data_IF_491166708554
#
_entry.id   IF_491166708554
#
_cell.length_a   1.000
_cell.length_b   1.000
_cell.length_c   1.000
_cell.angle_alpha   90.00
_cell.angle_beta   90.00
_cell.angle_gamma   90.00
#
_symmetry.space_group_name_H-M   'P 1'
#
loop_
_entity.id
_entity.type
_entity.pdbx_description
1 polymer ?
2 non-polymer ?
3 non-polymer ?
4 water ?
#
# COMPACT_ATOMS: atom_id res chain seq x y z
N UNK A 19 -17.16 16.27 28.32
CA UNK A 19 -18.32 16.33 27.38
C UNK A 19 -17.95 16.92 26.02
N UNK A 20 -17.13 17.96 26.04
CA UNK A 20 -16.68 18.65 24.83
C UNK A 20 -15.21 19.01 25.00
N UNK A 21 -14.34 18.12 24.52
CA UNK A 21 -12.90 18.18 24.80
C UNK A 21 -12.09 18.87 23.70
N UNK A 22 -12.71 19.08 22.54
CA UNK A 22 -12.00 19.67 21.41
C UNK A 22 -12.88 20.58 20.59
N UNK A 23 -12.25 21.53 19.91
CA UNK A 23 -12.93 22.39 18.94
C UNK A 23 -13.41 21.56 17.76
N UNK A 24 -14.50 21.99 17.15
CA UNK A 24 -15.15 21.27 16.05
C UNK A 24 -14.17 21.02 14.89
N UNK A 25 -14.16 19.79 14.38
CA UNK A 25 -13.32 19.40 13.25
C UNK A 25 -14.16 18.96 12.06
N UNK A 26 -13.52 18.78 10.90
CA UNK A 26 -14.21 18.39 9.67
C UNK A 26 -13.70 17.05 9.15
N UNK A 27 -14.62 16.13 8.90
CA UNK A 27 -14.28 14.83 8.33
C UNK A 27 -15.05 14.55 7.05
N UNK A 28 -14.38 13.92 6.10
CA UNK A 28 -15.01 13.50 4.86
C UNK A 28 -14.80 12.01 4.70
N UNK A 29 -15.89 11.27 4.57
CA UNK A 29 -15.82 9.84 4.31
C UNK A 29 -15.91 9.60 2.79
N UNK A 30 -14.92 8.90 2.25
CA UNK A 30 -14.96 8.49 0.86
C UNK A 30 -15.12 6.98 0.89
N UNK A 31 -16.28 6.50 0.47
CA UNK A 31 -16.53 5.07 0.54
C UNK A 31 -16.93 4.45 -0.78
N UNK A 32 -16.47 3.22 -0.96
CA UNK A 32 -16.85 2.37 -2.07
C UNK A 32 -17.95 1.43 -1.58
N UNK A 33 -19.20 1.63 -2.05
CA UNK A 33 -20.33 0.81 -1.62
C UNK A 33 -20.27 -0.66 -2.09
N UNK A 34 -19.40 -0.96 -3.05
CA UNK A 34 -19.24 -2.33 -3.56
C UNK A 34 -18.03 -3.05 -2.95
N UNK A 35 -17.36 -2.38 -2.02
CA UNK A 35 -16.15 -2.92 -1.40
C UNK A 35 -16.44 -4.11 -0.48
N UNK A 36 -15.63 -5.15 -0.59
CA UNK A 36 -15.69 -6.32 0.28
C UNK A 36 -17.04 -7.00 0.34
N UNK A 37 -17.61 -7.05 1.55
CA UNK A 37 -18.93 -7.65 1.78
C UNK A 37 -20.06 -6.66 1.49
N UNK A 38 -19.70 -5.43 1.12
CA UNK A 38 -20.67 -4.38 0.75
C UNK A 38 -21.55 -3.98 1.95
N UNK A 39 -20.94 -3.95 3.14
CA UNK A 39 -21.65 -3.75 4.39
C UNK A 39 -21.66 -2.28 4.79
N UNK A 40 -20.66 -1.52 4.43
CA UNK A 40 -20.45 -0.18 4.99
C UNK A 40 -21.62 0.79 4.81
N UNK A 41 -22.21 0.82 3.61
CA UNK A 41 -23.24 1.81 3.30
C UNK A 41 -24.38 1.82 4.33
N UNK A 42 -24.84 0.64 4.73
CA UNK A 42 -25.90 0.49 5.74
C UNK A 42 -25.46 0.91 7.15
N UNK A 43 -24.16 0.89 7.40
CA UNK A 43 -23.59 1.29 8.68
C UNK A 43 -23.22 2.78 8.72
N UNK A 44 -23.31 3.46 7.58
CA UNK A 44 -22.94 4.87 7.47
C UNK A 44 -23.67 5.78 8.48
N UNK A 45 -25.02 5.67 8.59
CA UNK A 45 -25.71 6.56 9.53
C UNK A 45 -25.20 6.46 10.97
N UNK A 46 -24.82 5.25 11.38
CA UNK A 46 -24.33 5.01 12.74
C UNK A 46 -22.88 5.43 12.89
N UNK A 47 -22.13 5.33 11.79
CA UNK A 47 -20.76 5.83 11.73
C UNK A 47 -20.73 7.35 11.83
N UNK A 48 -21.71 8.02 11.23
CA UNK A 48 -21.83 9.47 11.29
C UNK A 48 -22.12 9.92 12.73
N UNK A 49 -23.03 9.21 13.38
CA UNK A 49 -23.40 9.50 14.78
C UNK A 49 -22.16 9.48 15.66
N UNK A 50 -21.38 8.42 15.55
CA UNK A 50 -20.17 8.21 16.34
C UNK A 50 -19.12 9.31 16.11
N UNK A 51 -18.91 9.69 14.86
CA UNK A 51 -17.93 10.73 14.52
C UNK A 51 -18.39 12.11 14.98
N UNK A 52 -19.69 12.39 14.84
CA UNK A 52 -20.28 13.65 15.28
C UNK A 52 -20.22 13.84 16.80
N UNK A 53 -20.44 12.76 17.55
CA UNK A 53 -20.34 12.81 19.00
C UNK A 53 -18.91 13.06 19.46
N UNK A 54 -17.96 12.62 18.65
CA UNK A 54 -16.53 12.82 18.88
C UNK A 54 -16.02 14.18 18.40
N UNK A 55 -16.90 14.98 17.80
CA UNK A 55 -16.57 16.36 17.44
C UNK A 55 -16.27 16.62 15.96
N UNK A 56 -16.58 15.65 15.10
CA UNK A 56 -16.33 15.78 13.68
C UNK A 56 -17.61 16.06 12.89
N UNK A 57 -17.68 17.24 12.28
CA UNK A 57 -18.69 17.51 11.27
C UNK A 57 -18.38 16.61 10.07
N UNK A 58 -19.20 15.60 9.86
CA UNK A 58 -18.88 14.52 8.95
C UNK A 58 -19.81 14.45 7.74
N UNK A 59 -19.22 14.46 6.55
CA UNK A 59 -19.94 14.27 5.31
C UNK A 59 -19.37 13.07 4.57
N UNK A 60 -20.08 12.61 3.55
CA UNK A 60 -19.73 11.38 2.89
C UNK A 60 -19.87 11.46 1.38
N UNK A 61 -19.06 10.67 0.68
CA UNK A 61 -19.14 10.58 -0.78
C UNK A 61 -19.06 9.11 -1.17
N UNK A 62 -20.00 8.68 -2.02
CA UNK A 62 -20.04 7.32 -2.51
C UNK A 62 -19.47 7.24 -3.93
N UNK A 63 -18.45 6.42 -4.11
CA UNK A 63 -17.87 6.20 -5.44
C UNK A 63 -18.85 5.41 -6.31
N UNK A 64 -18.74 5.60 -7.62
CA UNK A 64 -19.57 4.90 -8.59
C UNK A 64 -18.74 4.04 -9.55
N UNK A 65 -17.46 4.40 -9.70
CA UNK A 65 -16.57 3.73 -10.66
C UNK A 65 -15.10 3.92 -10.31
N UNK A 66 -14.24 3.20 -11.03
CA UNK A 66 -12.79 3.38 -10.95
C UNK A 66 -12.44 4.86 -11.06
N UNK A 67 -11.59 5.33 -10.16
CA UNK A 67 -11.09 6.71 -10.23
C UNK A 67 -11.91 7.74 -9.45
N UNK A 68 -13.15 7.41 -9.11
CA UNK A 68 -14.02 8.34 -8.40
C UNK A 68 -13.43 8.79 -7.07
N UNK A 69 -12.85 7.85 -6.32
CA UNK A 69 -12.22 8.15 -5.04
C UNK A 69 -11.06 9.13 -5.18
N UNK A 70 -10.31 9.02 -6.28
CA UNK A 70 -9.22 9.96 -6.59
C UNK A 70 -9.76 11.35 -6.85
N UNK A 71 -10.78 11.44 -7.71
CA UNK A 71 -11.40 12.71 -8.06
C UNK A 71 -11.98 13.41 -6.83
N UNK A 72 -12.60 12.63 -5.95
CA UNK A 72 -13.16 13.17 -4.71
C UNK A 72 -12.06 13.68 -3.76
N UNK A 73 -10.99 12.91 -3.61
CA UNK A 73 -9.86 13.32 -2.77
C UNK A 73 -9.23 14.62 -3.27
N UNK A 74 -9.18 14.78 -4.60
CA UNK A 74 -8.69 16.00 -5.24
C UNK A 74 -9.56 17.22 -4.90
N UNK A 75 -10.89 17.05 -5.02
CA UNK A 75 -11.85 18.06 -4.61
C UNK A 75 -11.72 18.41 -3.12
N UNK A 76 -11.62 17.38 -2.29
CA UNK A 76 -11.54 17.54 -0.83
C UNK A 76 -10.34 18.38 -0.37
N UNK A 77 -9.29 18.40 -1.18
CA UNK A 77 -8.09 19.21 -0.92
C UNK A 77 -8.38 20.71 -0.83
N UNK A 78 -9.41 21.17 -1.55
CA UNK A 78 -9.78 22.58 -1.57
C UNK A 78 -10.85 22.91 -0.52
N UNK A 79 -11.24 21.90 0.26
CA UNK A 79 -12.41 22.01 1.13
C UNK A 79 -12.07 21.98 2.63
N UNK A 80 -10.79 22.10 2.96
CA UNK A 80 -10.32 22.27 4.34
C UNK A 80 -10.83 21.20 5.32
N UNK A 81 -10.47 19.94 5.05
CA UNK A 81 -10.82 18.86 5.95
C UNK A 81 -9.67 18.53 6.90
N UNK A 82 -10.02 18.14 8.13
CA UNK A 82 -9.04 17.67 9.10
C UNK A 82 -8.66 16.22 8.83
N UNK A 83 -9.66 15.42 8.45
CA UNK A 83 -9.44 14.02 8.13
C UNK A 83 -10.21 13.59 6.88
N UNK A 84 -9.57 12.75 6.09
CA UNK A 84 -10.21 12.02 5.02
C UNK A 84 -10.28 10.57 5.46
N UNK A 85 -11.49 10.04 5.60
CA UNK A 85 -11.67 8.64 5.96
C UNK A 85 -11.97 7.82 4.71
N UNK A 86 -11.07 6.90 4.40
CA UNK A 86 -11.25 6.00 3.27
C UNK A 86 -11.82 4.67 3.74
N UNK A 87 -13.03 4.37 3.27
CA UNK A 87 -13.76 3.15 3.66
C UNK A 87 -13.90 2.23 2.46
N UNK A 88 -13.03 1.23 2.40
CA UNK A 88 -12.93 0.33 1.26
C UNK A 88 -11.65 -0.47 1.30
N UNK A 89 -11.33 -1.15 0.21
CA UNK A 89 -10.14 -1.98 0.14
C UNK A 89 -8.90 -1.19 -0.17
N UNK A 90 -7.84 -1.90 -0.55
CA UNK A 90 -6.57 -1.30 -0.92
C UNK A 90 -6.70 -0.37 -2.15
N UNK A 91 -7.59 -0.73 -3.08
CA UNK A 91 -7.86 0.08 -4.27
C UNK A 91 -8.44 1.44 -3.95
N UNK A 92 -9.36 1.47 -2.99
CA UNK A 92 -9.95 2.73 -2.50
C UNK A 92 -8.90 3.58 -1.79
N UNK A 93 -8.11 2.94 -0.93
CA UNK A 93 -7.01 3.63 -0.24
C UNK A 93 -6.00 4.19 -1.24
N UNK A 94 -5.60 3.36 -2.21
CA UNK A 94 -4.69 3.77 -3.30
C UNK A 94 -5.22 5.01 -4.03
N UNK A 95 -6.49 4.99 -4.37
CA UNK A 95 -7.11 6.09 -5.10
C UNK A 95 -7.16 7.38 -4.28
N UNK A 96 -7.49 7.27 -3.00
CA UNK A 96 -7.53 8.43 -2.10
C UNK A 96 -6.13 9.06 -1.95
N UNK A 97 -5.12 8.21 -1.73
CA UNK A 97 -3.73 8.67 -1.60
C UNK A 97 -3.25 9.37 -2.87
N UNK A 98 -3.59 8.82 -4.03
CA UNK A 98 -3.28 9.42 -5.34
C UNK A 98 -3.84 10.84 -5.50
N UNK A 99 -4.95 11.13 -4.83
CA UNK A 99 -5.58 12.45 -4.90
C UNK A 99 -4.96 13.50 -4.00
N UNK A 100 -4.30 13.05 -2.93
CA UNK A 100 -3.76 13.96 -1.92
C UNK A 100 -2.22 14.02 -1.93
N UNK A 101 -1.59 13.03 -2.55
CA UNK A 101 -0.12 12.92 -2.54
C UNK A 101 0.56 14.19 -3.05
N UNK A 102 1.58 14.61 -2.30
CA UNK A 102 2.47 15.73 -2.64
C UNK A 102 1.80 17.10 -2.65
N UNK A 103 0.63 17.19 -2.02
CA UNK A 103 -0.09 18.46 -1.91
C UNK A 103 0.06 19.04 -0.51
N UNK A 104 0.21 20.38 -0.40
CA UNK A 104 0.33 21.00 0.91
C UNK A 104 -0.95 20.89 1.72
N UNK A 105 -0.82 20.87 3.04
CA UNK A 105 -1.95 20.78 3.98
C UNK A 105 -2.83 19.54 3.74
N UNK A 106 -2.20 18.39 3.62
CA UNK A 106 -2.92 17.12 3.48
C UNK A 106 -3.70 16.79 4.74
N UNK A 107 -4.95 16.32 4.59
CA UNK A 107 -5.69 15.88 5.77
C UNK A 107 -5.10 14.57 6.24
N UNK A 108 -5.25 14.26 7.52
CA UNK A 108 -4.85 12.97 8.03
C UNK A 108 -5.76 11.91 7.42
N UNK A 109 -5.24 10.70 7.29
CA UNK A 109 -5.98 9.62 6.65
C UNK A 109 -6.51 8.66 7.71
N UNK A 110 -7.80 8.37 7.61
CA UNK A 110 -8.43 7.35 8.44
C UNK A 110 -8.75 6.16 7.56
N UNK A 111 -8.51 4.96 8.08
CA UNK A 111 -8.75 3.74 7.33
C UNK A 111 -9.90 2.92 7.93
N UNK A 112 -10.92 2.66 7.12
CA UNK A 112 -11.92 1.65 7.45
C UNK A 112 -11.78 0.51 6.44
N UNK A 113 -11.18 -0.61 6.86
CA UNK A 113 -10.79 -1.67 5.93
C UNK A 113 -11.96 -2.54 5.47
N UNK A 114 -12.73 -2.03 4.52
CA UNK A 114 -13.95 -2.69 4.06
C UNK A 114 -13.73 -3.57 2.83
N UNK A 115 -12.47 -3.80 2.48
CA UNK A 115 -12.14 -4.56 1.28
C UNK A 115 -12.17 -6.06 1.45
N UNK A 116 -11.98 -6.77 0.34
CA UNK A 116 -11.83 -8.22 0.35
C UNK A 116 -10.46 -8.54 0.91
N UNK A 117 -9.46 -7.78 0.44
CA UNK A 117 -8.12 -7.82 1.00
C UNK A 117 -7.80 -6.44 1.53
N UNK A 118 -7.13 -6.39 2.68
CA UNK A 118 -6.76 -5.11 3.28
C UNK A 118 -5.30 -5.16 3.74
N UNK A 119 -4.40 -5.17 2.76
CA UNK A 119 -2.97 -5.30 3.02
C UNK A 119 -2.38 -4.09 3.74
N UNK A 120 -2.82 -2.89 3.34
CA UNK A 120 -2.38 -1.65 4.00
C UNK A 120 -2.91 -1.57 5.43
N UNK A 121 -4.19 -1.91 5.62
CA UNK A 121 -4.81 -1.99 6.95
C UNK A 121 -4.10 -2.96 7.88
N UNK A 122 -3.77 -4.15 7.37
CA UNK A 122 -3.05 -5.18 8.15
C UNK A 122 -1.66 -4.70 8.57
N UNK A 123 -1.01 -3.97 7.67
CA UNK A 123 0.32 -3.40 7.93
C UNK A 123 0.31 -2.42 9.09
N UNK A 124 -0.81 -1.72 9.27
CA UNK A 124 -0.94 -0.73 10.33
C UNK A 124 -1.76 -1.22 11.53
N UNK A 125 -2.09 -2.51 11.51
CA UNK A 125 -2.90 -3.16 12.56
C UNK A 125 -4.26 -2.47 12.75
N UNK A 126 -4.85 -2.00 11.67
CA UNK A 126 -6.18 -1.40 11.70
C UNK A 126 -7.20 -2.51 11.98
N UNK A 127 -8.06 -2.31 13.00
CA UNK A 127 -9.10 -3.31 13.31
C UNK A 127 -10.02 -3.52 12.11
N UNK A 128 -10.43 -4.77 11.90
CA UNK A 128 -11.22 -5.13 10.73
C UNK A 128 -12.73 -4.94 10.90
N UNK A 129 -13.16 -4.40 12.05
CA UNK A 129 -14.56 -4.00 12.24
C UNK A 129 -14.72 -2.49 12.16
N UNK A 130 -15.91 -2.04 11.74
CA UNK A 130 -16.15 -0.61 11.47
C UNK A 130 -15.98 0.27 12.70
N UNK A 131 -16.62 -0.10 13.81
CA UNK A 131 -16.58 0.70 15.02
C UNK A 131 -15.19 0.72 15.67
N UNK A 132 -14.47 -0.40 15.59
CA UNK A 132 -13.07 -0.47 16.03
C UNK A 132 -12.14 0.40 15.20
N UNK A 133 -12.35 0.40 13.89
CA UNK A 133 -11.61 1.28 12.99
C UNK A 133 -11.90 2.75 13.29
N UNK A 134 -13.16 3.04 13.61
CA UNK A 134 -13.58 4.38 13.99
C UNK A 134 -13.00 4.80 15.36
N UNK A 135 -12.93 3.86 16.29
CA UNK A 135 -12.30 4.10 17.59
C UNK A 135 -10.85 4.58 17.44
N UNK A 136 -10.15 3.97 16.50
CA UNK A 136 -8.74 4.29 16.21
C UNK A 136 -8.61 5.73 15.67
N UNK A 137 -9.53 6.11 14.78
CA UNK A 137 -9.53 7.47 14.22
C UNK A 137 -9.88 8.50 15.29
N UNK A 138 -10.88 8.19 16.11
CA UNK A 138 -11.37 9.11 17.15
C UNK A 138 -10.33 9.36 18.25
N UNK A 139 -9.62 8.31 18.66
CA UNK A 139 -8.53 8.42 19.63
C UNK A 139 -7.40 9.31 19.11
N UNK A 140 -7.25 9.37 17.79
CA UNK A 140 -6.47 10.43 17.15
C UNK A 140 -4.96 10.27 17.10
N UNK A 141 -4.46 9.10 17.45
CA UNK A 141 -3.03 8.82 17.34
C UNK A 141 -2.70 8.40 15.91
N UNK A 142 -1.66 9.00 15.35
CA UNK A 142 -1.32 8.77 13.95
C UNK A 142 0.17 8.56 13.71
N UNK A 143 0.48 7.84 12.64
CA UNK A 143 1.85 7.61 12.17
C UNK A 143 2.02 8.07 10.74
N UNK A 144 3.26 8.33 10.34
CA UNK A 144 3.56 8.67 8.96
C UNK A 144 4.17 7.47 8.23
N UNK A 145 3.59 7.16 7.08
CA UNK A 145 4.06 6.04 6.27
C UNK A 145 4.64 6.53 4.94
N UNK A 146 5.65 5.82 4.45
CA UNK A 146 6.16 6.01 3.10
C UNK A 146 5.07 5.66 2.09
N UNK A 147 5.08 6.37 0.96
CA UNK A 147 4.35 5.92 -0.22
C UNK A 147 5.33 5.91 -1.40
N UNK A 148 4.89 5.35 -2.52
CA UNK A 148 5.72 5.28 -3.70
C UNK A 148 5.18 6.16 -4.81
N UNK A 149 6.09 6.84 -5.49
CA UNK A 149 5.75 7.54 -6.72
C UNK A 149 6.28 6.72 -7.89
N UNK A 150 5.40 6.43 -8.86
CA UNK A 150 5.81 5.77 -10.09
C UNK A 150 5.43 6.64 -11.26
N UNK A 151 6.46 7.20 -11.90
CA UNK A 151 6.28 8.23 -12.91
C UNK A 151 5.40 9.36 -12.35
N UNK A 152 4.15 9.44 -12.77
CA UNK A 152 3.25 10.47 -12.25
C UNK A 152 2.05 9.95 -11.46
N UNK A 153 2.16 8.72 -10.94
CA UNK A 153 1.14 8.10 -10.09
C UNK A 153 1.75 7.65 -8.76
N UNK A 154 0.90 7.22 -7.83
CA UNK A 154 1.36 6.80 -6.50
C UNK A 154 0.82 5.42 -6.11
N UNK A 155 1.52 4.77 -5.19
CA UNK A 155 1.08 3.49 -4.65
C UNK A 155 1.50 3.31 -3.18
N UNK A 156 0.84 2.39 -2.49
CA UNK A 156 0.97 2.27 -1.03
C UNK A 156 1.44 0.89 -0.55
N UNK A 157 1.25 -0.12 -1.39
CA UNK A 157 1.56 -1.50 -1.04
C UNK A 157 2.73 -2.12 -1.82
N UNK A 158 2.60 -2.20 -3.15
CA UNK A 158 3.54 -2.97 -3.97
C UNK A 158 3.46 -2.64 -5.47
N UNK A 159 4.62 -2.54 -6.11
CA UNK A 159 4.71 -2.56 -7.58
C UNK A 159 5.45 -3.82 -8.00
N UNK A 160 4.93 -4.48 -9.03
CA UNK A 160 5.52 -5.71 -9.54
C UNK A 160 5.68 -5.64 -11.05
N UNK A 161 6.68 -6.35 -11.56
CA UNK A 161 6.95 -6.37 -13.00
C UNK A 161 7.53 -7.67 -13.49
N UNK A 162 7.23 -8.01 -14.74
CA UNK A 162 7.70 -9.23 -15.36
C UNK A 162 6.91 -9.53 -16.63
N UNK A 163 7.28 -10.62 -17.31
CA UNK A 163 6.66 -11.02 -18.57
C UNK A 163 6.29 -12.50 -18.54
N UNK A 164 5.06 -12.79 -18.96
CA UNK A 164 4.57 -14.16 -19.08
C UNK A 164 5.24 -14.92 -20.21
N UNK A 165 5.36 -16.24 -20.04
CA UNK A 165 5.91 -17.13 -21.05
C UNK A 165 4.90 -17.32 -22.18
N UNK A 166 5.42 -17.40 -23.41
CA UNK A 166 4.62 -17.59 -24.63
C UNK A 166 3.52 -16.54 -24.81
N UNK A 180 -1.64 -10.78 -18.00
CA UNK A 180 -2.48 -11.84 -17.47
C UNK A 180 -2.74 -11.67 -15.98
N UNK A 181 -1.89 -12.29 -15.13
CA UNK A 181 -1.95 -12.08 -13.68
C UNK A 181 -1.42 -10.70 -13.24
N UNK A 182 -0.88 -9.94 -14.19
CA UNK A 182 -0.46 -8.57 -13.95
C UNK A 182 -1.62 -7.56 -13.94
N UNK A 183 -2.84 -8.08 -14.06
CA UNK A 183 -4.05 -7.26 -13.98
C UNK A 183 -4.74 -7.47 -12.63
N UNK A 184 -4.36 -8.53 -11.94
CA UNK A 184 -4.96 -8.90 -10.65
C UNK A 184 -3.99 -8.76 -9.48
N UNK A 185 -4.49 -9.09 -8.29
CA UNK A 185 -3.73 -9.04 -7.03
C UNK A 185 -2.58 -10.04 -7.03
N UNK A 186 -1.36 -9.54 -6.76
CA UNK A 186 -0.14 -10.36 -6.77
C UNK A 186 0.02 -11.12 -5.46
N UNK A 187 -0.05 -12.44 -5.53
CA UNK A 187 0.03 -13.29 -4.33
C UNK A 187 1.41 -13.92 -4.19
N UNK A 188 2.35 -13.12 -3.68
CA UNK A 188 3.72 -13.58 -3.44
C UNK A 188 4.45 -14.03 -4.69
N UNK A 189 5.08 -15.20 -4.59
CA UNK A 189 5.90 -15.75 -5.66
C UNK A 189 5.15 -16.79 -6.49
N UNK A 190 3.83 -16.86 -6.35
CA UNK A 190 3.05 -17.91 -7.02
C UNK A 190 3.10 -17.86 -8.55
N UNK A 191 3.32 -16.65 -9.11
CA UNK A 191 3.40 -16.46 -10.55
C UNK A 191 4.79 -16.74 -11.11
N UNK A 192 5.76 -16.99 -10.24
CA UNK A 192 7.15 -17.19 -10.63
C UNK A 192 7.37 -18.27 -11.72
N UNK A 193 6.72 -19.45 -11.61
CA UNK A 193 6.84 -20.44 -12.69
C UNK A 193 6.24 -20.00 -14.03
N UNK A 194 5.38 -18.98 -14.01
CA UNK A 194 4.77 -18.45 -15.24
C UNK A 194 5.68 -17.44 -15.95
N UNK A 195 6.72 -16.99 -15.26
CA UNK A 195 7.56 -15.91 -15.75
C UNK A 195 8.57 -16.37 -16.80
N UNK A 196 8.73 -15.55 -17.83
CA UNK A 196 9.79 -15.74 -18.80
C UNK A 196 10.93 -14.77 -18.49
N UNK A 197 12.15 -15.29 -18.45
CA UNK A 197 13.34 -14.48 -18.19
C UNK A 197 13.50 -13.37 -19.23
N UNK A 198 13.57 -12.15 -18.75
CA UNK A 198 13.66 -10.97 -19.59
C UNK A 198 14.81 -10.07 -19.13
N UNK A 199 15.60 -9.62 -20.09
CA UNK A 199 16.73 -8.73 -19.82
C UNK A 199 16.26 -7.35 -19.41
N UNK A 200 16.67 -6.94 -18.20
CA UNK A 200 16.19 -5.69 -17.58
C UNK A 200 17.34 -4.82 -17.11
N UNK A 201 17.08 -3.52 -17.04
CA UNK A 201 17.98 -2.59 -16.38
C UNK A 201 17.28 -1.94 -15.19
N UNK A 202 17.83 -2.17 -14.01
CA UNK A 202 17.31 -1.58 -12.77
C UNK A 202 18.39 -0.75 -12.08
N UNK A 203 18.21 0.56 -12.13
CA UNK A 203 19.10 1.51 -11.47
C UNK A 203 18.49 1.91 -10.12
N UNK A 204 19.18 1.56 -9.04
CA UNK A 204 18.71 1.80 -7.69
C UNK A 204 19.78 2.46 -6.83
N UNK A 205 19.52 3.72 -6.44
CA UNK A 205 20.44 4.54 -5.63
C UNK A 205 21.90 4.52 -6.13
N UNK A 206 22.06 4.61 -7.44
CA UNK A 206 23.40 4.63 -8.04
C UNK A 206 23.94 3.27 -8.42
N UNK A 207 23.34 2.21 -7.87
CA UNK A 207 23.71 0.84 -8.24
C UNK A 207 22.90 0.39 -9.45
N UNK A 208 23.49 -0.47 -10.28
CA UNK A 208 22.80 -0.94 -11.48
C UNK A 208 22.74 -2.47 -11.53
N UNK A 209 21.52 -3.00 -11.60
CA UNK A 209 21.32 -4.37 -12.05
C UNK A 209 21.06 -4.35 -13.55
N UNK A 210 21.86 -5.14 -14.27
CA UNK A 210 21.65 -5.32 -15.70
C UNK A 210 21.79 -6.80 -16.04
N UNK A 211 20.68 -7.40 -16.43
CA UNK A 211 20.65 -8.83 -16.72
C UNK A 211 19.24 -9.36 -16.80
N UNK A 212 19.13 -10.68 -16.99
CA UNK A 212 17.84 -11.31 -17.13
C UNK A 212 17.19 -11.60 -15.78
N UNK A 213 15.91 -11.24 -15.69
CA UNK A 213 15.13 -11.41 -14.49
C UNK A 213 13.79 -12.05 -14.81
N UNK A 214 13.30 -12.85 -13.89
CA UNK A 214 11.95 -13.41 -14.00
C UNK A 214 10.93 -12.40 -13.48
N UNK A 215 11.33 -11.56 -12.54
CA UNK A 215 10.39 -10.75 -11.78
C UNK A 215 11.12 -9.72 -10.93
N UNK A 216 10.52 -8.53 -10.79
CA UNK A 216 10.95 -7.58 -9.77
C UNK A 216 9.77 -7.13 -8.92
N UNK A 217 10.04 -6.89 -7.64
CA UNK A 217 9.07 -6.33 -6.70
C UNK A 217 9.62 -5.05 -6.10
N UNK A 218 8.79 -4.02 -6.01
CA UNK A 218 9.08 -2.87 -5.16
C UNK A 218 8.04 -2.84 -4.06
N UNK A 219 8.44 -3.26 -2.86
CA UNK A 219 7.54 -3.34 -1.73
C UNK A 219 7.60 -2.12 -0.83
N UNK A 220 6.43 -1.68 -0.38
CA UNK A 220 6.34 -0.67 0.67
C UNK A 220 5.90 -1.39 1.94
N UNK A 221 4.68 -1.92 1.91
CA UNK A 221 4.21 -2.82 2.97
C UNK A 221 4.84 -4.21 2.77
N UNK A 222 4.70 -5.09 3.77
CA UNK A 222 5.50 -6.31 3.84
C UNK A 222 4.71 -7.61 3.90
N UNK A 223 3.40 -7.50 3.74
CA UNK A 223 2.53 -8.67 3.83
C UNK A 223 1.51 -8.71 2.70
N UNK A 224 1.33 -9.90 2.13
CA UNK A 224 0.35 -10.15 1.09
C UNK A 224 -0.28 -11.53 1.29
N UNK A 225 -0.80 -12.13 0.23
CA UNK A 225 -1.39 -13.46 0.31
C UNK A 225 -0.32 -14.56 0.44
N UNK A 226 0.68 -14.52 -0.44
CA UNK A 226 1.72 -15.54 -0.51
C UNK A 226 2.86 -15.38 0.51
N UNK A 227 3.04 -14.15 1.00
CA UNK A 227 4.05 -13.89 2.03
C UNK A 227 3.41 -13.29 3.28
N UNK A 228 3.70 -13.90 4.43
CA UNK A 228 3.42 -13.26 5.71
C UNK A 228 4.47 -12.15 5.89
N UNK A 229 5.68 -12.42 5.40
CA UNK A 229 6.75 -11.45 5.33
C UNK A 229 7.48 -11.56 4.00
N UNK A 230 7.33 -10.55 3.14
CA UNK A 230 8.06 -10.50 1.88
C UNK A 230 9.56 -10.46 2.15
N UNK A 231 9.93 -9.80 3.25
CA UNK A 231 11.30 -9.63 3.67
C UNK A 231 11.33 -9.59 5.20
N UNK A 232 12.40 -10.13 5.83
CA UNK A 232 12.45 -10.24 7.29
C UNK A 232 12.50 -8.90 8.06
N UNK A 233 13.02 -7.85 7.42
CA UNK A 233 13.34 -6.61 8.13
C UNK A 233 12.77 -5.33 7.50
N UNK A 234 11.66 -5.46 6.76
CA UNK A 234 11.05 -4.31 6.10
C UNK A 234 10.48 -3.30 7.10
N UNK A 235 10.58 -2.02 6.74
CA UNK A 235 9.96 -0.95 7.53
C UNK A 235 9.04 -0.12 6.64
N UNK A 236 7.92 0.31 7.22
CA UNK A 236 6.92 1.11 6.51
C UNK A 236 7.29 2.59 6.44
N UNK A 237 8.25 3.01 7.27
CA UNK A 237 8.57 4.43 7.43
C UNK A 237 10.07 4.76 7.36
N UNK A 238 10.83 3.91 6.68
CA UNK A 238 12.29 4.08 6.60
C UNK A 238 12.77 4.83 5.36
N UNK A 239 11.86 5.11 4.43
CA UNK A 239 12.20 5.82 3.20
C UNK A 239 12.80 4.93 2.14
N UNK A 240 12.79 3.63 2.38
CA UNK A 240 13.32 2.65 1.43
C UNK A 240 12.25 1.69 0.94
N UNK A 241 12.20 1.52 -0.38
CA UNK A 241 11.47 0.42 -0.99
C UNK A 241 12.13 -0.91 -0.60
N UNK A 242 11.31 -1.96 -0.52
CA UNK A 242 11.82 -3.33 -0.49
C UNK A 242 12.01 -3.78 -1.94
N UNK A 243 13.24 -3.76 -2.41
CA UNK A 243 13.55 -4.13 -3.80
C UNK A 243 13.93 -5.60 -3.90
N UNK A 244 13.09 -6.37 -4.58
CA UNK A 244 13.34 -7.78 -4.84
C UNK A 244 13.51 -7.98 -6.35
N UNK A 245 14.62 -8.61 -6.73
CA UNK A 245 14.85 -9.03 -8.11
C UNK A 245 15.10 -10.53 -8.15
N UNK A 246 14.23 -11.26 -8.84
CA UNK A 246 14.46 -12.68 -9.04
C UNK A 246 15.12 -12.86 -10.39
N UNK A 247 16.38 -13.32 -10.37
CA UNK A 247 17.15 -13.53 -11.58
C UNK A 247 16.67 -14.77 -12.33
N UNK A 248 17.05 -14.84 -13.61
CA UNK A 248 16.86 -16.02 -14.42
C UNK A 248 17.34 -17.27 -13.67
N UNK A 249 16.45 -18.24 -13.57
CA UNK A 249 16.72 -19.47 -12.81
C UNK A 249 16.39 -20.70 -13.63
N UNK A 250 17.24 -21.72 -13.53
CA UNK A 250 16.92 -23.02 -14.12
C UNK A 250 15.83 -23.71 -13.29
N UNK A 251 15.35 -24.86 -13.75
CA UNK A 251 14.22 -25.54 -13.08
C UNK A 251 14.51 -25.98 -11.64
N UNK A 252 15.77 -26.30 -11.34
CA UNK A 252 16.16 -26.69 -9.99
C UNK A 252 16.17 -25.49 -9.04
N UNK A 253 16.66 -24.36 -9.53
CA UNK A 253 16.69 -23.12 -8.76
C UNK A 253 15.27 -22.61 -8.51
N UNK A 254 14.42 -22.72 -9.54
CA UNK A 254 12.99 -22.41 -9.41
C UNK A 254 12.32 -23.20 -8.29
N UNK A 255 12.45 -24.52 -8.33
CA UNK A 255 11.93 -25.39 -7.26
C UNK A 255 12.50 -25.03 -5.89
N UNK A 256 13.77 -24.64 -5.87
CA UNK A 256 14.48 -24.30 -4.63
C UNK A 256 13.94 -22.99 -4.05
N UNK A 257 13.79 -21.99 -4.91
CA UNK A 257 13.22 -20.69 -4.55
C UNK A 257 11.80 -20.85 -3.98
N UNK A 258 10.99 -21.67 -4.66
CA UNK A 258 9.62 -21.95 -4.24
C UNK A 258 9.53 -22.65 -2.90
N UNK A 259 10.46 -23.58 -2.65
CA UNK A 259 10.54 -24.27 -1.37
C UNK A 259 10.89 -23.30 -0.25
N UNK A 260 11.89 -22.46 -0.51
CA UNK A 260 12.32 -21.44 0.46
C UNK A 260 11.25 -20.38 0.70
N UNK A 261 10.54 -19.98 -0.37
CA UNK A 261 9.46 -18.99 -0.26
C UNK A 261 8.32 -19.45 0.66
N UNK A 262 8.07 -20.76 0.67
CA UNK A 262 6.97 -21.33 1.44
C UNK A 262 7.18 -21.26 2.96
N UNK A 263 8.44 -21.06 3.37
CA UNK A 263 8.77 -20.90 4.77
C UNK A 263 9.45 -19.55 5.07
N UNK A 264 9.32 -18.61 4.15
CA UNK A 264 9.85 -17.24 4.32
C UNK A 264 11.35 -17.14 4.36
N UNK A 265 12.04 -17.96 3.56
CA UNK A 265 13.50 -17.99 3.49
C UNK A 265 14.02 -17.74 2.06
N UNK A 266 13.13 -17.19 1.22
CA UNK A 266 13.44 -16.90 -0.18
C UNK A 266 14.62 -15.96 -0.40
N UNK A 267 14.81 -14.99 0.50
CA UNK A 267 15.92 -14.02 0.36
C UNK A 267 17.31 -14.62 0.65
N UNK A 268 17.34 -15.89 1.04
CA UNK A 268 18.61 -16.59 1.24
C UNK A 268 19.17 -17.17 -0.07
N UNK A 269 18.29 -17.34 -1.07
CA UNK A 269 18.69 -17.87 -2.37
C UNK A 269 19.51 -16.85 -3.16
N UNK A 270 20.64 -17.29 -3.76
CA UNK A 270 21.53 -16.42 -4.55
C UNK A 270 20.89 -15.70 -5.74
N UNK A 271 19.83 -16.28 -6.31
CA UNK A 271 19.13 -15.68 -7.45
C UNK A 271 18.05 -14.69 -7.03
N UNK A 272 17.79 -14.60 -5.73
CA UNK A 272 16.86 -13.61 -5.19
C UNK A 272 17.65 -12.44 -4.60
N UNK A 273 17.68 -11.34 -5.33
CA UNK A 273 18.33 -10.12 -4.87
C UNK A 273 17.36 -9.35 -3.98
N UNK A 274 17.84 -8.96 -2.80
CA UNK A 274 17.08 -8.08 -1.92
C UNK A 274 17.92 -6.87 -1.51
N UNK A 275 17.45 -5.69 -1.91
CA UNK A 275 18.09 -4.43 -1.53
C UNK A 275 17.04 -3.44 -1.05
N UNK A 276 17.46 -2.51 -0.20
CA UNK A 276 16.65 -1.36 0.18
C UNK A 276 17.13 -0.19 -0.67
N UNK A 277 16.19 0.55 -1.25
CA UNK A 277 16.52 1.67 -2.13
C UNK A 277 15.42 2.72 -2.16
N UNK A 278 15.81 3.99 -2.29
CA UNK A 278 14.86 5.11 -2.31
C UNK A 278 14.40 5.46 -3.72
N UNK A 279 15.34 5.51 -4.66
CA UNK A 279 15.06 5.84 -6.05
C UNK A 279 15.43 4.68 -6.95
N UNK A 280 14.47 4.24 -7.76
CA UNK A 280 14.64 3.06 -8.60
C UNK A 280 14.12 3.34 -10.01
N UNK A 281 15.03 3.29 -10.98
CA UNK A 281 14.69 3.55 -12.37
C UNK A 281 14.81 2.28 -13.19
N UNK A 282 13.70 1.89 -13.83
CA UNK A 282 13.62 0.59 -14.51
C UNK A 282 13.28 0.76 -15.99
N UNK A 283 14.04 0.05 -16.83
CA UNK A 283 13.84 0.06 -18.28
C UNK A 283 14.19 -1.29 -18.90
N UNK A 284 13.72 -1.51 -20.12
CA UNK A 284 14.11 -2.66 -20.94
C UNK A 284 13.74 -2.41 -22.40
N UNK A 285 14.54 -2.97 -23.30
CA UNK A 285 14.26 -2.89 -24.74
C UNK A 285 13.15 -3.85 -25.15
N UNK A 286 12.71 -4.67 -24.20
CA UNK A 286 11.62 -5.62 -24.41
C UNK A 286 10.42 -5.31 -23.51
N UNK A 287 9.24 -5.74 -23.93
CA UNK A 287 7.97 -5.37 -23.28
C UNK A 287 7.79 -6.02 -21.91
N UNK A 288 7.36 -5.21 -20.94
CA UNK A 288 7.05 -5.69 -19.58
C UNK A 288 5.71 -5.16 -19.08
N UNK A 289 4.88 -6.05 -18.56
CA UNK A 289 3.63 -5.68 -17.90
C UNK A 289 3.91 -5.28 -16.47
N UNK A 290 3.18 -4.28 -15.98
CA UNK A 290 3.36 -3.79 -14.62
C UNK A 290 2.08 -3.91 -13.80
N UNK A 291 2.26 -4.25 -12.53
CA UNK A 291 1.15 -4.30 -11.58
C UNK A 291 1.45 -3.40 -10.38
N UNK A 292 0.48 -2.56 -10.04
CA UNK A 292 0.64 -1.57 -8.99
C UNK A 292 -0.55 -1.65 -8.03
N UNK A 293 -0.27 -2.01 -6.78
CA UNK A 293 -1.29 -2.22 -5.75
C UNK A 293 -2.43 -3.13 -6.19
N UNK A 294 -2.08 -4.21 -6.88
CA UNK A 294 -3.06 -5.23 -7.29
C UNK A 294 -3.81 -4.93 -8.56
N UNK A 295 -3.43 -3.86 -9.26
CA UNK A 295 -4.05 -3.50 -10.54
C UNK A 295 -3.00 -3.21 -11.61
N UNK A 296 -3.38 -3.40 -12.87
CA UNK A 296 -2.49 -3.14 -14.00
C UNK A 296 -1.98 -1.70 -14.00
N UNK A 297 -0.66 -1.56 -13.90
CA UNK A 297 -0.03 -0.25 -13.78
C UNK A 297 0.67 0.21 -15.03
N UNK A 298 0.30 -0.36 -16.17
CA UNK A 298 0.83 0.05 -17.46
C UNK A 298 2.14 -0.60 -17.86
N UNK A 299 3.03 0.22 -18.40
CA UNK A 299 4.19 -0.23 -19.16
C UNK A 299 5.48 0.47 -18.68
N UNK A 300 6.62 -0.16 -18.98
CA UNK A 300 7.93 0.46 -18.78
C UNK A 300 8.23 1.46 -19.90
N UNK A 301 9.16 2.42 -19.67
CA UNK A 301 10.01 2.65 -18.50
C UNK A 301 9.29 3.28 -17.31
N UNK A 302 9.79 2.98 -16.11
CA UNK A 302 9.18 3.48 -14.87
C UNK A 302 10.22 4.00 -13.88
N UNK A 303 10.06 5.26 -13.49
CA UNK A 303 10.87 5.84 -12.43
C UNK A 303 10.13 5.79 -11.10
N UNK A 304 10.78 5.22 -10.08
CA UNK A 304 10.17 5.08 -8.76
C UNK A 304 10.90 5.92 -7.73
N UNK A 305 10.13 6.56 -6.85
CA UNK A 305 10.69 7.32 -5.75
C UNK A 305 9.90 7.05 -4.48
N UNK A 306 10.60 6.67 -3.43
CA UNK A 306 9.98 6.52 -2.13
C UNK A 306 9.82 7.89 -1.50
N UNK A 307 8.57 8.28 -1.26
CA UNK A 307 8.28 9.51 -0.53
C UNK A 307 8.22 9.16 0.96
N UNK A 308 9.31 9.44 1.66
CA UNK A 308 9.50 9.04 3.05
C UNK A 308 8.47 9.68 3.98
N UNK A 309 7.78 8.83 4.74
CA UNK A 309 6.85 9.26 5.80
C UNK A 309 5.91 10.35 5.29
N UNK A 310 5.34 10.09 4.11
CA UNK A 310 4.59 11.08 3.37
C UNK A 310 3.16 11.24 3.87
N UNK A 311 2.57 10.14 4.33
CA UNK A 311 1.15 10.12 4.68
C UNK A 311 0.92 9.88 6.17
N UNK A 312 0.27 10.86 6.81
CA UNK A 312 -0.09 10.78 8.21
C UNK A 312 -1.41 10.01 8.30
N UNK A 313 -1.38 8.88 8.99
CA UNK A 313 -2.53 7.97 9.03
C UNK A 313 -2.79 7.50 10.46
N UNK A 314 -4.05 7.55 10.87
CA UNK A 314 -4.45 7.13 12.21
C UNK A 314 -4.14 5.65 12.43
N UNK A 315 -3.49 5.36 13.55
CA UNK A 315 -3.05 4.01 13.90
C UNK A 315 -3.31 3.74 15.39
N UNK A 316 -3.56 2.47 15.75
CA UNK A 316 -3.78 2.10 17.16
C UNK A 316 -2.62 2.45 18.09
N UNK A 317 -2.95 3.10 19.21
CA UNK A 317 -1.95 3.50 20.21
C UNK A 317 -1.53 2.38 21.17
N UNK A 318 -2.20 1.23 21.09
CA UNK A 318 -1.99 0.13 22.03
C UNK A 318 -1.17 -1.04 21.46
N UNK A 319 -0.70 -0.89 20.23
CA UNK A 319 0.10 -1.93 19.57
C UNK A 319 1.42 -1.35 19.07
N UNK A 320 2.53 -1.92 19.53
CA UNK A 320 3.85 -1.60 19.02
C UNK A 320 4.00 -2.27 17.64
N UNK A 321 4.28 -1.45 16.63
CA UNK A 321 4.43 -1.95 15.26
C UNK A 321 5.89 -2.26 14.93
N UNK A 322 6.17 -3.54 14.67
CA UNK A 322 7.52 -4.02 14.36
C UNK A 322 8.04 -3.51 13.01
N UNK A 323 7.11 -3.15 12.12
CA UNK A 323 7.44 -2.61 10.80
C UNK A 323 7.59 -1.08 10.82
N UNK A 324 7.52 -0.48 11.99
CA UNK A 324 7.73 0.95 12.12
C UNK A 324 8.97 1.25 12.96
N UNK A 325 9.83 2.12 12.46
CA UNK A 325 10.94 2.67 13.23
C UNK A 325 10.38 3.64 14.27
N UNK A 326 9.46 4.49 13.82
CA UNK A 326 8.85 5.50 14.67
C UNK A 326 7.53 5.01 15.28
N UNK A 327 7.55 4.75 16.58
CA UNK A 327 6.35 4.32 17.30
C UNK A 327 5.89 5.32 18.36
N UNK A 328 6.12 6.61 18.09
CA UNK A 328 5.76 7.69 19.02
C UNK A 328 4.25 7.84 19.22
N UNK A 329 3.48 7.31 18.27
CA UNK A 329 2.02 7.29 18.35
C UNK A 329 1.50 6.31 19.41
N UNK A 330 2.39 5.42 19.85
CA UNK A 330 2.05 4.40 20.86
C UNK A 330 2.24 4.97 22.27
N UNK A 331 1.21 4.81 23.10
CA UNK A 331 1.31 5.16 24.51
C UNK A 331 1.95 3.99 25.27
N UNK A 332 3.10 4.24 25.87
CA UNK A 332 3.88 3.23 26.59
C UNK A 332 3.11 2.56 27.74
N UNK A 333 2.12 3.28 28.28
CA UNK A 333 1.30 2.76 29.37
C UNK A 333 0.12 1.89 28.92
N UNK A 334 0.15 1.47 27.66
CA UNK A 334 -0.96 0.71 27.08
C UNK A 334 -0.50 -0.51 26.27
X LIG B 1 10.42 0.47 3.60
X LIG C 1 -11.95 -4.76 -2.86
X LIG C 1 -13.27 -5.49 -2.79
X LIG C 1 -11.09 -4.96 -1.65
X LIG C 1 -11.17 -4.95 -4.15
X LIG C 1 -11.60 -1.90 -3.27
X LIG C 1 -10.15 -2.26 -3.46
X LIG C 1 -11.97 -0.80 -2.31
X LIG C 1 -12.45 -3.22 -2.86
X LIG C 1 -12.23 -1.45 -4.69
X LIG C 1 -11.98 -2.16 -5.90
X LIG C 1 -12.02 -1.19 -7.08
X LIG C 1 -13.37 -0.94 -7.48
X LIG C 1 -11.42 0.16 -6.75
X LIG C 1 -10.06 0.24 -7.20
X LIG C 1 -12.28 1.17 -7.51
X LIG C 1 -11.53 1.69 -8.59
X LIG C 1 -13.47 0.38 -8.03
X LIG C 1 -14.77 0.98 -7.66
X LIG C 1 -14.99 2.04 -6.86
X LIG C 1 -16.31 2.31 -6.73
X LIG C 1 -16.97 1.40 -7.45
X LIG C 1 -18.40 1.11 -7.75
X LIG C 1 -19.39 1.87 -7.22
X LIG C 1 -18.67 0.06 -8.57
X LIG C 1 -17.69 -0.70 -9.10
X LIG C 1 -16.38 -0.49 -8.87
X LIG C 1 -15.97 0.53 -8.07
#
# INVERSE_FOLDING_TARGET
XGSSHHHHHHHSSGLVPRGSHMMRKRARIIYNPTSGKEQFKRELPDALIKLEKAGYETSAYATEKIGDATLEAERAMHENYDVLIAAGGDGTLNEVVNGIAEKPNRPKLGVIPMGTVNDFGRALHIPNDIMGALDVIIEGHSTKVDIGKMNNRYFINLAAGGQLTQVSYETPSKLKSIVGPFAYYIKGFEMLPQMKAVDLRIEYDGNVFQGEALLFFLGLTNSMAGFEKLVPDAKLDDGYFTLIIVEKSNLAELGHIMTLASRGEHTKHPKVIYEKAKAINISSFTDLQLNVDGEYGGKLPANFLNLERHIDVFAPNDIVNEELINNDHVDDNLIEE
MG MG
ADP PB O1B O2B O3B PA O1A O2A O3A O5' C5' C4' O4' C3' O3' C2' O2' C1' N9 C8 N7 C5 C6 N6 N1 C2 N3 C4
#
